data_IF_012881580613
#
_entry.id   IF_012881580613
#
_cell.length_a   1.000
_cell.length_b   1.000
_cell.length_c   1.000
_cell.angle_alpha   90.00
_cell.angle_beta   90.00
_cell.angle_gamma   90.00
#
_symmetry.space_group_name_H-M   'P 1'
#
loop_
_entity.id
_entity.type
_entity.pdbx_description
1 polymer ?
#
# COMPACT_ATOMS: atom_id res chain seq x y z
N UNK A 1 13.71 20.97 -17.79
CA UNK A 1 12.21 19.71 -17.90
C UNK A 1 11.61 20.89 -17.55
N UNK A 2 10.10 20.55 -18.08
CA UNK A 2 9.06 21.18 -18.03
C UNK A 2 8.45 21.23 -16.86
N UNK A 3 8.59 21.03 -15.53
CA UNK A 3 8.20 20.13 -14.23
C UNK A 3 7.09 21.50 -13.33
N UNK A 4 6.86 22.56 -13.88
CA UNK A 4 5.82 23.26 -13.49
C UNK A 4 4.85 23.41 -14.22
N UNK A 5 4.86 22.88 -15.41
CA UNK A 5 3.72 23.09 -16.62
C UNK A 5 3.49 21.30 -17.07
N UNK A 6 1.90 21.35 -17.18
CA UNK A 6 0.94 20.84 -17.71
C UNK A 6 1.34 20.60 -18.93
N UNK A 7 1.86 19.48 -19.47
CA UNK A 7 1.80 19.17 -20.94
C UNK A 7 0.22 18.94 -21.24
N UNK A 8 -0.01 18.78 -22.48
CA UNK A 8 -1.17 18.79 -23.54
C UNK A 8 -1.03 17.31 -23.74
N UNK A 9 -1.51 16.83 -23.26
CA UNK A 9 -1.80 14.89 -23.70
C UNK A 9 -3.02 14.39 -23.26
N UNK A 10 -3.55 13.48 -23.96
CA UNK A 10 -4.50 12.59 -23.71
C UNK A 10 -4.11 11.28 -23.78
N UNK A 11 -4.02 10.32 -22.25
CA UNK A 11 -3.81 9.29 -22.21
C UNK A 11 -4.87 8.69 -22.04
N UNK A 12 -5.16 7.31 -22.39
CA UNK A 12 -6.12 6.37 -22.24
C UNK A 12 -7.77 7.00 -21.93
N UNK A 13 -7.54 8.10 -23.17
CA UNK A 13 -8.85 8.88 -22.97
C UNK A 13 -9.00 9.86 -21.75
N UNK A 14 -8.05 10.41 -21.27
CA UNK A 14 -8.09 10.91 -19.97
C UNK A 14 -6.78 12.35 -20.20
N UNK A 15 -7.53 13.52 -20.13
CA UNK A 15 -7.01 14.77 -20.50
C UNK A 15 -5.42 14.93 -19.04
N UNK A 16 -4.54 15.13 -19.28
CA UNK A 16 -3.48 15.81 -18.63
C UNK A 16 -3.64 17.18 -18.01
N UNK A 17 -3.48 16.80 -16.54
CA UNK A 17 -3.88 17.95 -15.46
C UNK A 17 -2.97 17.81 -14.50
N UNK A 18 -3.48 18.71 -13.43
CA UNK A 18 -2.13 18.81 -12.12
C UNK A 18 -2.86 18.41 -10.92
N UNK A 19 -4.42 17.51 -11.43
CA UNK A 19 -5.23 17.48 -10.11
C UNK A 19 -5.20 16.08 -9.91
N UNK A 20 -4.39 15.71 -8.69
CA UNK A 20 -4.81 14.05 -8.13
C UNK A 20 -5.84 13.92 -6.70
N UNK A 21 -5.49 12.73 -5.92
CA UNK A 21 -6.80 12.93 -5.00
C UNK A 21 -5.77 11.76 -3.97
N UNK A 22 -6.08 11.77 -2.55
CA UNK A 22 -5.63 11.08 -1.93
C UNK A 22 -6.18 10.09 -1.71
N UNK A 23 -6.26 9.03 0.05
CA UNK A 23 -6.82 8.42 0.36
C UNK A 23 -9.03 8.54 0.14
N UNK A 24 -9.05 7.58 -0.01
CA UNK A 24 -10.59 7.90 -0.51
C UNK A 24 -11.24 8.46 1.07
N UNK A 25 -11.18 8.05 2.00
CA UNK A 25 -11.54 8.12 3.20
C UNK A 25 -10.97 8.97 4.07
N UNK A 26 -9.81 9.20 4.16
CA UNK A 26 -8.90 10.01 4.90
C UNK A 26 -8.82 11.69 4.16
N UNK A 27 -8.45 11.75 2.89
CA UNK A 27 -8.55 12.86 2.41
C UNK A 27 -9.58 12.75 0.86
N UNK A 28 -10.81 12.96 0.68
CA UNK A 28 -10.96 12.46 -0.40
C UNK A 28 -11.25 13.73 -1.53
N UNK A 29 -10.52 15.26 -1.19
CA UNK A 29 -10.56 16.20 -1.49
C UNK A 29 -9.84 16.13 -2.92
N UNK A 30 -10.07 16.54 -4.16
CA UNK A 30 -8.63 16.73 -5.28
C UNK A 30 -7.40 17.76 -4.51
N UNK A 31 -6.17 17.19 -4.49
CA UNK A 31 -4.93 17.36 -4.29
C UNK A 31 -4.12 18.30 -5.87
N UNK A 32 -4.79 19.65 -5.66
CA UNK A 32 -3.65 20.30 -7.08
C UNK A 32 -2.18 20.27 -6.35
N UNK A 33 -0.99 19.83 -7.64
CA UNK A 33 0.56 20.12 -8.01
C UNK A 33 0.94 20.93 -8.41
N UNK A 34 1.53 21.67 -7.94
CA UNK A 34 2.37 23.01 -8.25
C UNK A 34 3.44 22.48 -9.04
N UNK A 35 4.26 21.53 -8.66
CA UNK A 35 5.28 21.25 -9.47
C UNK A 35 5.47 19.57 -9.35
N UNK A 36 5.51 18.69 -10.51
CA UNK A 36 5.69 17.20 -10.20
C UNK A 36 6.29 16.63 -9.19
N UNK A 37 7.59 17.16 -8.65
CA UNK A 37 8.43 16.72 -8.01
C UNK A 37 7.16 16.90 -6.39
N UNK A 38 6.33 17.37 -6.39
CA UNK A 38 5.72 17.69 -5.35
C UNK A 38 4.73 15.98 -5.10
N UNK A 39 4.86 15.33 -6.20
CA UNK A 39 3.61 14.45 -6.04
C UNK A 39 3.82 13.57 -4.98
N UNK A 40 4.67 12.78 -4.41
CA UNK A 40 5.10 12.21 -3.63
C UNK A 40 4.66 12.71 -1.83
N UNK A 41 5.26 14.08 -1.67
CA UNK A 41 5.10 14.32 -0.65
C UNK A 41 3.50 14.51 -0.64
N UNK A 42 3.14 14.83 -1.68
CA UNK A 42 1.21 15.53 -1.56
C UNK A 42 0.72 14.17 -1.59
N UNK A 43 0.66 13.08 -1.99
CA UNK A 43 -0.16 12.23 -1.95
C UNK A 43 0.61 11.31 -0.19
N UNK A 44 1.61 11.28 -0.28
CA UNK A 44 1.82 11.17 1.68
C UNK A 44 1.31 11.75 2.42
N UNK A 45 0.93 13.26 2.19
CA UNK A 45 0.44 14.07 3.62
C UNK A 45 -1.71 13.79 2.99
N UNK A 46 -2.26 13.18 1.85
CA UNK A 46 -3.21 12.80 1.44
C UNK A 46 -3.68 10.83 2.28
N UNK A 47 -2.57 10.29 2.66
CA UNK A 47 -2.67 9.35 3.10
C UNK A 47 -2.39 8.14 2.16
N UNK A 48 -1.16 8.27 0.77
CA UNK A 48 -1.07 7.47 -0.15
C UNK A 48 0.39 7.40 0.17
N UNK A 49 1.02 5.99 0.06
CA UNK A 49 2.70 6.24 -0.17
C UNK A 49 2.94 5.90 -1.53
N UNK A 50 2.69 6.67 -2.63
CA UNK A 50 2.52 6.18 -4.08
C UNK A 50 4.07 5.25 -4.03
N UNK A 51 5.48 6.00 -3.69
CA UNK A 51 6.36 4.94 -3.54
C UNK A 51 6.28 3.65 -3.71
N UNK A 52 6.81 2.08 -4.53
CA UNK A 52 5.83 1.11 -4.24
C UNK A 52 6.98 0.36 -3.82
N UNK A 53 8.50 0.75 -3.50
CA UNK A 53 9.30 0.37 -2.92
C UNK A 53 9.35 0.73 -1.49
N UNK A 54 9.07 1.97 -1.29
CA UNK A 54 8.55 2.59 0.34
C UNK A 54 7.12 1.78 1.16
N UNK A 55 6.71 1.52 0.11
CA UNK A 55 5.69 0.83 0.90
C UNK A 55 5.63 -0.64 1.00
N UNK A 56 6.52 -1.17 0.08
CA UNK A 56 7.19 -2.60 -0.02
C UNK A 56 7.89 -2.61 1.47
N UNK A 57 8.66 -1.78 1.82
CA UNK A 57 9.79 -1.96 3.07
C UNK A 57 8.84 -1.35 4.04
N UNK A 58 7.89 -0.42 4.35
CA UNK A 58 6.78 -0.20 5.17
C UNK A 58 5.93 -1.48 6.08
N UNK A 59 5.68 -2.64 4.60
CA UNK A 59 4.86 -3.07 5.12
C UNK A 59 5.76 -4.40 6.03
N UNK A 60 7.06 -4.27 4.64
CA UNK A 60 7.88 -5.69 5.45
C UNK A 60 8.21 -5.28 6.95
N UNK A 61 8.85 -3.99 7.23
CA UNK A 61 9.10 -3.64 8.55
C UNK A 61 7.88 -3.92 9.86
N UNK A 62 6.62 -3.30 9.18
CA UNK A 62 5.67 -3.53 10.05
C UNK A 62 5.60 -5.29 10.09
N UNK A 63 5.82 -5.72 9.44
CA UNK A 63 5.23 -7.13 9.60
C UNK A 63 6.02 -7.83 10.47
N UNK A 64 7.27 -7.36 10.06
CA UNK A 64 8.74 -7.74 11.25
C UNK A 64 8.46 -7.54 12.27
N UNK A 65 8.02 -6.59 12.63
CA UNK A 65 7.73 -6.01 13.98
C UNK A 65 7.01 -6.55 14.98
N UNK A 66 5.87 -7.17 14.06
CA UNK A 66 4.74 -7.55 15.01
C UNK A 66 4.58 -8.78 15.40
N UNK A 67 6.31 -9.60 14.47
CA UNK A 67 5.95 -11.35 14.58
C UNK A 67 7.39 -11.07 15.82
N UNK A 68 7.74 -10.26 15.68
CA UNK A 68 9.11 -10.17 16.76
C UNK A 68 8.76 -10.22 18.04
N UNK A 69 7.52 -9.40 17.71
CA UNK A 69 7.12 -8.93 19.22
C UNK A 69 5.98 -10.13 20.46
N UNK A 70 6.25 -11.42 19.26
CA UNK A 70 5.84 -12.74 20.08
C UNK A 70 6.17 -13.48 19.74
N UNK A 71 7.68 -13.45 19.38
CA UNK A 71 9.18 -14.02 18.88
C UNK A 71 8.62 -15.87 17.79
N UNK A 72 7.73 -15.19 16.89
CA UNK A 72 7.39 -15.74 15.49
C UNK A 72 7.72 -15.15 14.25
N UNK A 73 7.96 -16.08 13.18
CA UNK A 73 8.46 -15.59 11.88
C UNK A 73 7.04 -15.88 11.25
N UNK A 74 7.08 -14.30 10.46
CA UNK A 74 6.09 -14.26 9.29
C UNK A 74 6.71 -15.19 7.84
N UNK A 75 5.65 -15.88 7.51
CA UNK A 75 5.95 -16.60 6.18
C UNK A 75 5.30 -15.68 5.09
N UNK A 76 5.80 -14.89 4.88
CA UNK A 76 5.87 -13.80 3.70
C UNK A 76 6.71 -14.00 2.57
N UNK A 77 6.15 -14.45 1.08
CA UNK A 77 6.68 -15.15 -0.11
C UNK A 77 7.00 -13.92 -0.33
N UNK A 78 7.96 -13.07 -1.64
CA UNK A 78 8.03 -12.36 -2.40
C UNK A 78 6.93 -11.94 -3.45
N UNK A 79 6.03 -12.51 -4.09
CA UNK A 79 5.26 -12.67 -4.84
C UNK A 79 3.80 -11.77 -4.17
N UNK A 80 3.52 -12.45 -2.57
CA UNK A 80 2.74 -12.03 -1.45
C UNK A 80 2.82 -10.88 -1.39
N UNK A 81 4.11 -10.53 -0.97
CA UNK A 81 4.46 -8.95 -0.78
C UNK A 81 4.45 -7.80 -2.08
N UNK A 82 4.53 -8.28 -2.88
CA UNK A 82 4.61 -7.62 -4.03
C UNK A 82 2.78 -7.50 -4.48
N UNK A 83 2.13 -8.47 -3.99
CA UNK A 83 0.67 -8.05 -4.61
C UNK A 83 -0.14 -7.46 -3.48
N UNK A 84 0.08 -7.56 -1.94
CA UNK A 84 -0.10 -6.06 -0.66
C UNK A 84 0.51 -5.30 -1.06
N UNK A 85 1.45 -4.92 -1.82
CA UNK A 85 2.06 -3.71 -2.07
C UNK A 85 1.38 -3.17 -3.39
N UNK A 86 0.94 -4.10 -3.81
CA UNK A 86 0.16 -3.45 -4.83
C UNK A 86 -1.52 -3.14 -4.45
N UNK A 87 -1.70 -4.00 -3.51
CA UNK A 87 -3.54 -3.02 -3.19
C UNK A 87 -3.40 -2.70 -2.55
N UNK A 88 -2.35 -2.06 -1.42
CA UNK A 88 -2.11 -1.45 -0.62
C UNK A 88 -1.36 0.45 -0.55
N UNK A 89 -2.59 1.51 -1.03
CA UNK A 89 -2.05 2.55 -0.67
C UNK A 89 -1.78 3.07 0.64
N UNK A 90 -1.67 2.51 1.69
CA UNK A 90 -1.65 2.97 3.34
C UNK A 90 -1.01 1.90 3.94
N UNK A 91 -0.05 1.45 3.86
CA UNK A 91 0.24 0.47 5.06
C UNK A 91 0.38 0.28 6.29
N UNK A 92 -0.60 -0.32 7.04
CA UNK A 92 -1.12 -0.35 8.49
C UNK A 92 -1.41 -2.40 8.69
N UNK A 93 -0.53 -2.40 8.92
CA UNK A 93 -0.77 -4.20 9.46
C UNK A 93 -0.95 -4.15 11.27
N UNK A 94 -1.78 -5.26 11.32
CA UNK A 94 -2.45 -5.61 11.99
C UNK A 94 -1.84 -7.35 12.67
N UNK A 95 -1.61 -7.73 14.05
CA UNK A 95 -2.06 -9.08 14.35
C UNK A 95 -3.25 -8.89 14.86
N UNK A 96 -4.14 -10.26 14.38
CA UNK A 96 -5.35 -11.11 14.89
C UNK A 96 -4.80 -11.82 15.43
N UNK A 97 -6.09 -12.85 16.22
CA UNK A 97 -6.22 -14.48 16.57
C UNK A 97 -7.64 -14.60 16.42
N UNK A 98 -7.65 -15.95 15.43
CA UNK A 98 -9.14 -16.94 15.33
C UNK A 98 -9.30 -17.73 17.03
N UNK A 99 -9.89 -17.78 16.73
CA UNK A 99 -10.99 -19.24 18.06
C UNK A 99 -10.12 -20.33 17.52
N UNK A 100 -9.67 -21.39 19.12
CA UNK A 100 -8.89 -22.76 18.63
C UNK A 100 -9.70 -23.38 17.84
N UNK A 101 -10.90 -23.26 17.72
CA UNK A 101 -11.99 -24.24 17.19
C UNK A 101 -12.06 -24.47 15.72
N UNK A 102 -11.39 -23.15 15.12
CA UNK A 102 -11.32 -22.64 13.74
C UNK A 102 -10.23 -22.93 12.97
N UNK A 103 -9.08 -23.19 14.09
CA UNK A 103 -7.97 -23.56 13.77
C UNK A 103 -7.30 -25.17 13.69
N UNK A 104 -8.34 -26.06 14.01
CA UNK A 104 -8.46 -27.53 14.08
C UNK A 104 -9.00 -28.30 12.36
N UNK A 105 -7.86 -27.73 11.88
CA UNK A 105 -7.72 -28.52 10.44
C UNK A 105 -6.27 -28.50 10.27
N UNK A 106 -5.77 -28.92 8.91
CA UNK A 106 -4.41 -28.98 8.60
C UNK A 106 -4.08 -27.68 8.68
N UNK A 107 -2.88 -27.40 8.87
CA UNK A 107 -1.92 -26.29 9.09
C UNK A 107 -1.76 -25.91 7.48
N UNK A 108 -1.68 -26.43 6.45
CA UNK A 108 -1.59 -25.96 4.95
C UNK A 108 -2.67 -25.80 4.35
N UNK A 109 -3.94 -25.93 4.79
CA UNK A 109 -5.13 -25.49 4.29
C UNK A 109 -5.71 -24.03 4.98
N UNK A 110 -5.06 -23.87 6.12
CA UNK A 110 -5.08 -22.67 7.16
C UNK A 110 -4.00 -21.74 6.12
N UNK A 111 -2.54 -21.79 6.02
CA UNK A 111 -2.08 -21.04 5.13
C UNK A 111 -2.30 -20.57 4.23
N UNK A 112 -2.56 -21.59 2.85
CA UNK A 112 -3.25 -21.03 1.74
C UNK A 112 -4.25 -20.43 1.58
N UNK A 113 -5.48 -20.91 2.35
CA UNK A 113 -6.56 -20.05 2.19
C UNK A 113 -6.25 -18.23 2.70
N UNK A 114 -4.96 -18.00 3.65
CA UNK A 114 -4.70 -16.87 4.58
C UNK A 114 -3.80 -16.32 3.47
N UNK A 115 -3.42 -16.89 2.39
CA UNK A 115 -2.44 -15.94 1.22
C UNK A 115 -2.86 -15.65 -0.18
N UNK A 116 -3.65 -16.68 -0.31
CA UNK A 116 -4.78 -16.57 -1.88
C UNK A 116 -5.79 -15.25 -1.19
#
# INVERSE_FOLDING_TARGET
MKDSAVIDATILDFKAGNQTYGHRFHEPQAITLHHANDYLSSLQAGYVVADFDARQATISAQVKKLADDVNAQAIVPPALLDEVTALVEWPVALRATFEERFLAVPQEALISTMQD
#
